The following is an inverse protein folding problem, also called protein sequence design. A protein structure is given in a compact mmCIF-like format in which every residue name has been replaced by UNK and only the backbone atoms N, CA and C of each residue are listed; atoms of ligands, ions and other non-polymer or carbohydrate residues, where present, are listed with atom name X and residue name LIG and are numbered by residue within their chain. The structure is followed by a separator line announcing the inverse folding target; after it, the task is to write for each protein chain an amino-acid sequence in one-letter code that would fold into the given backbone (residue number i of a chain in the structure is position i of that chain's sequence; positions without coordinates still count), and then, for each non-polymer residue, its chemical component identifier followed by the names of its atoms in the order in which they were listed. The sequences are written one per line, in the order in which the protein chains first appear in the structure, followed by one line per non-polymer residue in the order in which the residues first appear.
data_IF_499456376159
#
_entry.id   IF_499456376159
#
_cell.length_a   1.000
_cell.length_b   1.000
_cell.length_c   1.000
_cell.angle_alpha   90.00
_cell.angle_beta   90.00
_cell.angle_gamma   90.00
#
_symmetry.space_group_name_H-M   'P 1'
#
loop_
_entity.id
_entity.type
_entity.pdbx_description
1 polymer ?
#
# COMPACT_ATOMS: atom_id res chain seq x y z
N UNK A 1 41.91 -14.53 -7.58
CA UNK A 1 41.82 -14.18 -8.61
C UNK A 1 40.39 -14.80 -9.12
N UNK A 2 39.51 -14.73 -9.47
CA UNK A 2 37.87 -14.79 -9.60
C UNK A 2 38.43 -15.92 -11.45
N UNK A 3 38.34 -16.83 -11.28
CA UNK A 3 38.32 -17.77 -12.51
C UNK A 3 37.40 -17.43 -13.63
N UNK A 4 37.79 -16.72 -14.61
CA UNK A 4 36.72 -16.70 -15.58
C UNK A 4 36.18 -17.64 -16.38
N UNK A 5 35.36 -17.84 -15.93
CA UNK A 5 33.96 -18.94 -16.98
C UNK A 5 34.28 -18.82 -18.25
N UNK A 6 34.34 -19.93 -18.93
CA UNK A 6 34.56 -19.71 -20.23
C UNK A 6 33.33 -20.40 -21.09
N UNK A 7 32.26 -19.42 -21.08
CA UNK A 7 31.07 -19.76 -21.71
C UNK A 7 31.08 -20.20 -22.96
N UNK A 8 32.08 -20.61 -23.92
CA UNK A 8 32.13 -21.26 -24.92
C UNK A 8 32.02 -22.61 -25.32
N UNK A 9 31.60 -23.52 -24.36
CA UNK A 9 31.15 -25.03 -24.23
C UNK A 9 30.02 -25.19 -22.98
N UNK A 10 29.30 -24.31 -23.29
CA UNK A 10 28.56 -24.35 -22.17
C UNK A 10 26.92 -24.36 -23.36
N UNK A 11 26.52 -25.65 -23.52
CA UNK A 11 25.39 -25.25 -24.22
C UNK A 11 23.86 -24.38 -23.60
N UNK A 12 23.06 -24.07 -24.54
CA UNK A 12 21.75 -23.94 -23.95
C UNK A 12 21.11 -24.63 -22.84
N UNK A 13 21.34 -26.18 -22.52
CA UNK A 13 20.08 -27.07 -21.85
C UNK A 13 20.87 -26.98 -20.75
N UNK A 14 22.27 -27.02 -20.58
CA UNK A 14 23.36 -26.98 -19.73
C UNK A 14 23.27 -25.66 -18.71
N UNK A 15 22.88 -24.69 -19.51
CA UNK A 15 22.25 -23.57 -18.78
C UNK A 15 21.30 -23.42 -18.19
N UNK A 16 19.96 -23.82 -18.69
CA UNK A 16 18.75 -24.37 -18.09
C UNK A 16 18.33 -24.95 -17.51
N UNK A 17 19.46 -25.95 -17.11
CA UNK A 17 19.67 -27.22 -15.97
C UNK A 17 20.76 -26.57 -14.92
N UNK A 18 21.35 -25.75 -15.32
CA UNK A 18 22.37 -25.26 -14.40
C UNK A 18 21.97 -23.95 -13.49
N UNK A 19 20.56 -23.42 -14.33
CA UNK A 19 20.00 -22.10 -13.82
C UNK A 19 19.11 -22.36 -12.96
N UNK A 20 17.70 -22.78 -13.63
CA UNK A 20 16.78 -22.98 -13.66
C UNK A 20 16.45 -24.34 -13.12
N UNK A 21 17.31 -25.45 -12.71
CA UNK A 21 17.28 -26.77 -12.42
C UNK A 21 16.27 -27.82 -13.08
N UNK A 22 15.56 -27.31 -14.74
CA UNK A 22 15.18 -28.03 -15.35
C UNK A 22 15.39 -28.38 -16.85
N UNK A 23 15.17 -29.42 -17.79
CA UNK A 23 15.02 -28.71 -19.19
C UNK A 23 14.51 -27.52 -19.66
N UNK A 24 14.92 -27.55 -20.91
CA UNK A 24 14.02 -26.17 -22.19
C UNK A 24 13.12 -26.86 -22.47
N UNK A 25 11.79 -26.09 -22.50
CA UNK A 25 10.30 -26.16 -22.79
C UNK A 25 10.23 -26.81 -23.90
N UNK A 26 10.90 -26.68 -25.23
CA UNK A 26 11.03 -27.34 -26.51
C UNK A 26 12.35 -27.35 -27.39
N UNK A 27 12.36 -28.29 -27.93
CA UNK A 27 13.98 -28.45 -29.13
C UNK A 27 13.78 -26.61 -29.95
N UNK A 28 12.71 -26.15 -29.81
CA UNK A 28 12.79 -25.01 -30.32
C UNK A 28 13.64 -23.55 -30.09
N UNK A 29 13.51 -23.76 -28.40
CA UNK A 29 14.42 -23.37 -27.85
C UNK A 29 15.87 -23.51 -27.62
N UNK A 30 16.20 -25.08 -27.77
CA UNK A 30 16.87 -25.22 -27.81
C UNK A 30 18.08 -25.06 -29.52
N UNK A 31 17.31 -24.71 -30.51
CA UNK A 31 17.46 -24.92 -32.00
C UNK A 31 17.71 -23.22 -32.56
N UNK A 32 17.37 -22.42 -31.73
CA UNK A 32 16.93 -21.04 -31.97
C UNK A 32 18.52 -19.96 -30.59
N UNK A 33 19.00 -21.24 -29.62
CA UNK A 33 20.09 -20.89 -28.98
C UNK A 33 21.61 -21.80 -29.86
N UNK A 34 21.22 -22.95 -31.22
CA UNK A 34 22.16 -23.08 -31.72
C UNK A 34 22.91 -22.75 -32.95
N UNK A 35 21.68 -21.74 -33.85
CA UNK A 35 21.60 -20.81 -34.89
C UNK A 35 22.76 -19.39 -34.94
N UNK A 36 22.16 -18.72 -33.38
CA UNK A 36 22.60 -17.40 -33.21
C UNK A 36 23.26 -17.37 -32.00
N UNK A 37 23.68 -18.53 -31.10
CA UNK A 37 23.94 -18.63 -29.74
C UNK A 37 25.15 -18.12 -29.51
N UNK A 38 24.69 -16.46 -28.48
CA UNK A 38 25.88 -16.16 -28.31
C UNK A 38 25.42 -16.89 -25.89
N UNK A 39 26.33 -17.61 -25.83
CA UNK A 39 26.01 -18.14 -24.09
C UNK A 39 26.05 -16.68 -22.98
N UNK A 40 26.82 -15.53 -23.36
CA UNK A 40 27.18 -14.97 -22.68
C UNK A 40 25.65 -13.93 -22.55
N UNK A 41 24.98 -13.82 -23.38
CA UNK A 41 23.53 -12.98 -23.76
C UNK A 41 22.65 -13.79 -23.45
N UNK A 42 22.41 -15.28 -23.65
CA UNK A 42 21.68 -16.36 -23.06
C UNK A 42 21.59 -16.46 -21.79
N UNK A 43 23.13 -16.33 -21.22
CA UNK A 43 22.83 -16.39 -19.84
C UNK A 43 21.99 -14.93 -19.27
N UNK A 44 22.44 -13.59 -19.76
CA UNK A 44 21.68 -12.56 -19.51
C UNK A 44 20.65 -12.63 -18.86
N UNK A 45 19.92 -13.09 -20.33
CA UNK A 45 18.43 -13.50 -20.76
C UNK A 45 17.61 -14.17 -19.61
N UNK A 46 18.40 -15.50 -19.32
CA UNK A 46 17.84 -16.24 -18.41
C UNK A 46 17.79 -15.48 -16.72
N UNK A 47 19.19 -14.69 -16.61
CA UNK A 47 19.26 -14.19 -15.11
C UNK A 47 18.00 -13.08 -15.08
N UNK A 48 17.50 -12.01 -15.89
CA UNK A 48 16.86 -11.47 -16.54
C UNK A 48 14.64 -11.58 -16.49
N UNK A 49 14.70 -13.30 -16.87
CA UNK A 49 13.60 -14.28 -16.95
C UNK A 49 12.69 -13.85 -15.31
N UNK A 50 11.58 -14.22 -15.70
CA UNK A 50 10.58 -13.67 -14.21
C UNK A 50 11.12 -15.07 -13.79
N UNK A 51 11.15 -15.90 -14.22
CA UNK A 51 11.41 -17.66 -13.64
C UNK A 51 12.60 -17.69 -13.10
N UNK A 52 13.83 -17.03 -13.31
CA UNK A 52 14.78 -17.25 -12.41
C UNK A 52 14.50 -16.24 -11.04
N UNK A 53 14.21 -15.11 -11.41
CA UNK A 53 14.04 -14.12 -10.11
C UNK A 53 13.23 -14.39 -9.67
N UNK A 54 12.22 -15.37 -10.24
CA UNK A 54 11.36 -16.10 -9.23
C UNK A 54 11.70 -16.73 -8.10
N UNK A 55 12.49 -17.98 -8.85
CA UNK A 55 13.13 -19.16 -8.41
C UNK A 55 13.98 -18.06 -7.14
N UNK A 56 15.19 -17.42 -7.45
CA UNK A 56 15.91 -16.63 -6.65
C UNK A 56 15.56 -15.82 -5.44
N UNK A 57 14.70 -16.01 -5.42
CA UNK A 57 13.37 -14.58 -4.91
C UNK A 57 12.79 -16.51 -3.68
N UNK A 58 12.65 -17.33 -4.00
CA UNK A 58 12.34 -18.46 -3.26
C UNK A 58 13.37 -18.42 -2.75
N UNK A 59 14.34 -19.03 -3.14
CA UNK A 59 15.92 -19.11 -2.31
C UNK A 59 15.64 -18.21 -1.25
N UNK A 60 15.84 -17.20 -1.47
CA UNK A 60 15.81 -15.59 -0.59
C UNK A 60 15.01 -15.76 0.18
N UNK A 61 13.76 -16.26 0.00
CA UNK A 61 12.65 -16.47 0.69
C UNK A 61 12.40 -17.71 1.57
N UNK A 62 13.75 -19.15 1.20
CA UNK A 62 13.92 -19.93 2.19
C UNK A 62 14.45 -19.71 2.92
N UNK A 63 15.40 -18.39 3.27
CA UNK A 63 16.65 -18.51 4.53
C UNK A 63 15.44 -17.23 5.25
N UNK A 64 14.69 -17.06 4.90
CA UNK A 64 13.83 -16.31 5.67
C UNK A 64 12.44 -16.77 6.51
N UNK A 65 12.23 -16.54 8.17
CA UNK A 65 11.51 -17.24 8.49
C UNK A 65 9.77 -17.41 8.28
N UNK A 66 9.79 -15.91 7.61
CA UNK A 66 8.15 -15.99 7.34
C UNK A 66 7.54 -15.75 6.17
N UNK A 67 7.56 -17.35 5.58
CA UNK A 67 7.06 -16.88 4.12
C UNK A 67 5.38 -16.56 3.71
N UNK A 68 4.69 -15.22 4.44
CA UNK A 68 3.37 -14.92 4.25
C UNK A 68 3.19 -13.92 3.38
N UNK A 69 2.05 -13.69 2.53
CA UNK A 69 1.87 -13.06 2.03
C UNK A 69 1.31 -11.61 3.38
N UNK A 70 2.11 -10.18 2.60
CA UNK A 70 1.57 -9.11 3.67
C UNK A 70 0.46 -7.91 2.50
N UNK A 71 -0.59 -8.26 3.28
CA UNK A 71 -1.81 -7.28 2.39
C UNK A 71 -1.99 -6.13 3.17
N UNK A 72 -1.80 -5.16 2.55
CA UNK A 72 -2.10 -3.81 3.44
C UNK A 72 -3.12 -2.71 2.54
N UNK A 73 -4.60 -2.88 3.69
CA UNK A 73 -5.61 -1.79 3.19
C UNK A 73 -5.06 -0.77 3.62
N UNK A 74 -4.96 0.03 2.79
CA UNK A 74 -4.56 1.85 2.84
C UNK A 74 -5.81 2.48 2.87
N UNK A 75 -6.13 2.72 4.05
CA UNK A 75 -7.05 3.98 4.14
C UNK A 75 -6.31 4.85 3.50
N UNK A 76 -7.21 6.18 3.25
CA UNK A 76 -6.89 7.03 2.52
C UNK A 76 -5.86 8.36 3.52
N UNK A 77 -5.11 8.77 3.93
CA UNK A 77 -4.31 9.87 4.59
C UNK A 77 -4.04 9.20 5.86
N UNK A 78 -3.56 8.28 6.02
CA UNK A 78 -3.16 7.04 6.86
C UNK A 78 -1.49 6.34 6.53
N UNK A 79 -1.12 7.33 5.95
CA UNK A 79 0.66 7.12 6.38
C UNK A 79 0.89 5.79 5.23
N UNK A 80 0.35 5.38 4.54
CA UNK A 80 0.25 4.02 3.46
C UNK A 80 1.36 4.35 2.29
N UNK A 81 1.34 5.85 1.80
CA UNK A 81 2.56 5.93 0.68
C UNK A 81 4.22 5.98 1.41
N UNK A 82 4.10 6.40 2.55
CA UNK A 82 5.36 6.82 3.35
C UNK A 82 5.23 5.05 3.65
N UNK A 83 4.78 4.16 3.91
CA UNK A 83 4.84 2.68 4.08
C UNK A 83 5.12 1.95 3.05
N UNK A 84 4.33 1.96 1.69
CA UNK A 84 4.68 1.51 0.97
C UNK A 84 6.00 2.20 0.30
N UNK A 85 6.64 3.32 -0.05
CA UNK A 85 8.27 3.32 -0.26
C UNK A 85 9.15 3.22 1.16
N UNK A 86 9.10 2.52 2.59
CA UNK A 86 9.95 2.07 3.01
C UNK A 86 9.86 0.49 3.30
N UNK A 87 8.67 -0.04 2.75
CA UNK A 87 8.56 -1.77 3.42
C UNK A 87 9.06 -2.21 1.32
N UNK A 88 8.31 -1.65 0.50
CA UNK A 88 8.68 -1.96 -1.02
C UNK A 88 9.96 -2.48 -1.34
N UNK A 89 11.09 -1.76 -0.74
CA UNK A 89 12.56 -2.11 -1.20
C UNK A 89 12.84 -3.57 -0.45
N UNK A 90 12.28 -3.81 0.52
CA UNK A 90 12.19 -5.18 0.96
C UNK A 90 11.74 -6.19 0.37
N UNK A 91 11.23 -6.01 -0.53
CA UNK A 91 10.49 -7.19 -1.37
C UNK A 91 12.06 -7.34 -3.09
N UNK A 92 12.65 -7.51 -3.53
CA UNK A 92 13.46 -7.42 -4.46
C UNK A 92 13.00 -7.99 -5.01
N UNK A 93 11.77 -7.99 -5.84
CA UNK A 93 11.13 -8.62 -7.33
C UNK A 93 9.98 -7.67 -7.53
N UNK A 94 9.74 -7.03 -8.27
CA UNK A 94 9.26 -5.90 -9.03
C UNK A 94 7.72 -6.00 -8.81
N UNK A 95 7.49 -7.82 -9.26
CA UNK A 95 6.07 -7.94 -9.28
C UNK A 95 6.04 -8.33 -7.78
N UNK A 96 6.10 -8.55 -7.07
CA UNK A 96 5.71 -8.46 -5.71
C UNK A 96 4.84 -7.73 -4.59
N UNK A 97 4.98 -6.58 -5.50
CA UNK A 97 4.26 -5.42 -4.73
C UNK A 97 3.25 -4.12 -5.72
N UNK A 98 2.23 -4.29 -5.71
CA UNK A 98 0.78 -3.90 -6.35
C UNK A 98 0.26 -2.95 -5.53
N UNK A 99 0.70 -1.37 -6.02
CA UNK A 99 -0.34 -0.12 -5.40
C UNK A 99 -1.24 0.07 -6.15
N UNK A 100 -2.40 -0.21 -5.54
CA UNK A 100 -4.17 0.04 -5.94
C UNK A 100 -4.26 1.75 -5.69
N UNK A 101 -4.31 2.22 -6.48
CA UNK A 101 -4.24 4.02 -5.83
C UNK A 101 -5.88 4.03 -6.22
N UNK A 102 -6.47 5.14 -5.62
CA UNK A 102 -7.95 5.51 -5.01
C UNK A 102 -9.00 5.92 -6.46
N UNK A 103 -7.77 6.06 -7.45
CA UNK A 103 -8.33 6.40 -8.35
C UNK A 103 -8.40 5.13 -10.12
N UNK A 104 -8.08 4.35 -8.92
CA UNK A 104 -8.49 3.34 -10.46
C UNK A 104 -9.90 3.18 -10.04
N UNK A 105 -10.01 2.83 -11.72
CA UNK A 105 -11.40 2.38 -11.81
C UNK A 105 -11.59 0.83 -11.13
N UNK A 106 -13.00 0.67 -11.13
CA UNK A 106 -13.63 -0.27 -10.59
C UNK A 106 -13.19 -1.91 -11.88
N UNK A 107 -13.24 -0.99 -13.25
CA UNK A 107 -13.01 -2.34 -14.18
C UNK A 107 -11.22 -2.26 -14.16
N UNK A 108 -10.64 -1.68 -13.70
CA UNK A 108 -8.62 -1.61 -13.39
C UNK A 108 -8.63 -2.53 -12.22
N UNK A 109 -9.49 -1.87 -11.50
CA UNK A 109 -9.37 -2.52 -9.90
C UNK A 109 -9.53 -4.27 -10.12
N UNK A 110 -10.48 -4.43 -10.70
CA UNK A 110 -10.83 -6.22 -10.88
C UNK A 110 -9.89 -6.46 -12.07
N UNK A 111 -9.60 -6.22 -13.41
CA UNK A 111 -8.58 -6.56 -13.92
C UNK A 111 -7.10 -6.80 -13.05
N UNK A 112 -6.54 -5.84 -12.17
CA UNK A 112 -5.22 -5.75 -11.26
C UNK A 112 -5.36 -7.03 -10.63
N UNK A 113 -6.45 -7.41 -9.69
CA UNK A 113 -7.26 -8.42 -8.88
C UNK A 113 -7.10 -9.80 -9.55
N UNK A 114 -7.63 -9.44 -10.86
CA UNK A 114 -7.50 -10.82 -12.06
C UNK A 114 -6.36 -11.53 -12.15
N UNK A 115 -5.25 -10.08 -12.71
CA UNK A 115 -4.12 -10.79 -13.18
C UNK A 115 -3.13 -11.54 -11.80
N UNK A 116 -3.44 -10.43 -10.89
CA UNK A 116 -3.03 -10.76 -9.29
C UNK A 116 -3.23 -12.26 -8.88
N UNK A 117 -4.43 -12.73 -8.83
CA UNK A 117 -4.49 -14.32 -8.60
C UNK A 117 -3.46 -15.23 -9.45
N UNK A 118 -3.32 -14.86 -10.68
CA UNK A 118 -2.49 -15.46 -11.50
C UNK A 118 -1.09 -15.50 -10.87
N UNK A 119 -0.52 -14.20 -10.71
CA UNK A 119 0.61 -13.61 -10.18
C UNK A 119 0.74 -14.30 -8.93
N UNK A 120 0.21 -14.83 -7.72
CA UNK A 120 -0.07 -15.14 -6.41
C UNK A 120 -0.22 -16.27 -6.51
N UNK A 121 -0.38 -17.73 -7.49
CA UNK A 121 0.44 -18.55 -7.89
C UNK A 121 1.21 -19.26 -7.61
N UNK A 122 2.53 -18.27 -8.48
CA UNK A 122 3.60 -18.16 -8.41
C UNK A 122 4.48 -17.81 -7.50
N UNK A 123 4.08 -16.69 -6.84
CA UNK A 123 4.94 -16.49 -5.44
C UNK A 123 4.43 -16.53 -4.17
N UNK A 124 5.10 -17.65 -3.24
CA UNK A 124 4.89 -17.61 -2.06
C UNK A 124 4.86 -16.24 -0.85
N UNK A 125 5.44 -15.35 -1.63
CA UNK A 125 5.70 -14.00 -0.40
C UNK A 125 5.22 -13.21 -2.00
N UNK A 126 4.27 -12.40 -1.26
CA UNK A 126 3.49 -11.00 -2.14
C UNK A 126 3.41 -10.17 -1.01
N UNK A 127 3.36 -8.74 -1.62
CA UNK A 127 3.04 -7.51 -1.07
C UNK A 127 2.17 -7.04 -1.61
N UNK A 128 0.48 -6.75 -1.37
CA UNK A 128 -0.44 -6.01 -1.88
C UNK A 128 -0.63 -5.24 -1.05
N UNK A 129 -0.24 -3.52 -2.32
CA UNK A 129 -1.15 -2.58 -1.20
C UNK A 129 -1.89 -1.48 -1.98
N UNK A 130 -2.92 -1.11 -1.38
CA UNK A 130 -3.37 -0.07 -2.13
C UNK A 130 -4.79 0.30 -1.18
N UNK A 131 -5.72 1.27 -2.21
CA UNK A 131 -6.85 1.30 -1.67
C UNK A 131 -7.97 0.51 -1.85
N UNK A 132 -8.31 -0.24 -1.65
CA UNK A 132 -9.12 -1.58 -1.93
C UNK A 132 -9.68 -2.41 0.11
N UNK A 133 -11.10 -2.50 -0.11
CA UNK A 133 -11.75 -2.80 1.00
C UNK A 133 -11.24 -4.36 1.88
N UNK A 134 -11.57 -4.62 3.05
CA UNK A 134 -11.40 -5.75 3.55
C UNK A 134 -12.45 -7.06 2.44
N UNK A 135 -13.50 -6.13 1.81
CA UNK A 135 -14.31 -7.45 0.98
C UNK A 135 -13.87 -7.54 -0.62
N UNK A 136 -13.37 -6.80 -0.55
CA UNK A 136 -12.05 -6.83 -1.87
C UNK A 136 -10.95 -7.82 -1.74
N UNK A 137 -10.18 -7.95 -0.46
CA UNK A 137 -8.94 -8.88 0.07
C UNK A 137 -10.12 -10.34 0.17
N UNK A 138 -10.93 -10.15 1.08
CA UNK A 138 -11.57 -11.62 1.26
C UNK A 138 -12.28 -12.70 -0.65
N UNK A 139 -13.21 -11.43 -1.07
CA UNK A 139 -13.87 -12.21 -2.42
C UNK A 139 -12.88 -12.11 -3.28
N UNK A 140 -12.05 -11.14 -3.49
CA UNK A 140 -11.02 -11.13 -4.93
C UNK A 140 -9.74 -11.52 -4.57
N UNK A 141 -8.88 -11.13 -4.02
CA UNK A 141 -7.29 -11.95 -3.67
C UNK A 141 -7.61 -13.17 -3.01
N UNK A 142 -8.91 -13.63 -1.76
CA UNK A 142 -8.57 -14.39 -1.50
C UNK A 142 -7.62 -14.69 0.12
N UNK A 143 -8.04 -14.91 1.22
CA UNK A 143 -7.51 -14.94 2.10
C UNK A 143 -6.83 -16.31 2.16
N UNK A 144 -5.12 -16.92 2.36
CA UNK A 144 -5.09 -18.24 3.11
C UNK A 144 -4.35 -17.88 4.41
N UNK A 145 -4.58 -19.24 4.74
CA UNK A 145 -3.53 -19.29 6.13
C UNK A 145 -2.23 -19.02 5.74
N UNK A 146 -1.83 -18.19 7.12
CA UNK A 146 -0.98 -17.23 7.21
C UNK A 146 -0.18 -15.76 6.23
N UNK A 147 -1.83 -15.89 6.03
CA UNK A 147 -1.43 -13.86 5.68
C UNK A 147 -1.09 -13.18 6.33
N UNK A 148 -0.84 -12.04 5.87
CA UNK A 148 -0.65 -10.99 7.08
C UNK A 148 -1.52 -9.68 6.65
N UNK A 149 -2.89 -9.54 7.25
CA UNK A 149 -3.25 -8.47 6.88
C UNK A 149 -3.05 -7.21 7.47
N UNK A 150 -2.92 -6.13 7.53
CA UNK A 150 -2.45 -4.96 8.58
C UNK A 150 -3.62 -3.68 7.73
N UNK A 151 -3.61 -3.01 8.20
CA UNK A 151 -3.74 -1.45 8.19
C UNK A 151 -3.21 -0.24 9.10
N UNK A 152 -3.33 0.68 8.69
CA UNK A 152 -3.17 2.00 9.62
C UNK A 152 -4.34 2.58 9.47
N UNK A 153 -4.10 3.14 10.66
CA UNK A 153 -5.53 3.97 10.81
C UNK A 153 -4.87 5.55 11.51
N UNK A 154 -6.02 6.60 11.25
CA UNK A 154 -5.33 7.92 11.90
C UNK A 154 -6.57 8.30 12.83
N UNK A 155 -6.68 9.26 13.26
CA UNK A 155 -7.43 10.49 14.18
C UNK A 155 -8.12 10.87 12.56
N UNK A 156 -9.91 10.90 12.86
CA UNK A 156 -10.62 10.71 11.75
C UNK A 156 -10.54 12.31 11.24
N UNK A 157 -10.82 13.03 12.01
CA UNK A 157 -11.07 14.15 12.08
C UNK A 157 -9.41 14.89 10.99
N UNK A 158 -8.10 13.92 11.78
CA UNK A 158 -7.28 14.52 11.19
C UNK A 158 -7.16 14.50 9.92
N UNK A 159 -7.56 12.99 9.69
CA UNK A 159 -7.33 12.06 8.09
C UNK A 159 -8.22 13.03 6.83
N UNK A 160 -9.23 13.98 7.56
CA UNK A 160 -10.32 14.57 7.07
C UNK A 160 -9.85 16.34 6.44
N UNK A 161 -8.88 16.65 7.55
CA UNK A 161 -7.99 17.70 7.74
C UNK A 161 -6.66 17.78 6.81
N UNK A 162 -6.12 16.50 6.98
CA UNK A 162 -4.84 15.82 5.86
C UNK A 162 -5.23 16.00 4.01
N UNK A 163 -6.76 15.54 4.40
CA UNK A 163 -6.72 15.27 2.53
C UNK A 163 -7.49 16.84 1.96
N UNK A 164 -8.14 17.17 2.82
CA UNK A 164 -8.21 19.09 2.70
C UNK A 164 -6.88 19.42 1.85
N UNK A 165 -6.37 19.35 3.37
CA UNK A 165 -4.85 20.17 2.41
C UNK A 165 -4.10 19.43 1.43
N UNK A 166 -4.28 18.15 1.70
CA UNK A 166 -3.67 17.81 0.16
C UNK A 166 -4.42 17.91 -1.29
N UNK A 167 -5.46 18.00 -1.21
CA UNK A 167 -6.18 18.83 -2.45
C UNK A 167 -6.06 19.84 -2.98
N UNK A 168 -5.77 20.87 -1.39
CA UNK A 168 -5.58 22.02 -2.14
C UNK A 168 -3.88 22.60 -2.24
N UNK A 169 -3.44 21.56 -1.68
CA UNK A 169 -1.58 21.57 -2.29
C UNK A 169 -1.16 21.35 -3.57
N UNK A 170 -2.23 20.27 -4.20
CA UNK A 170 -2.11 19.52 -5.23
C UNK A 170 -3.03 20.79 -6.85
N UNK A 171 -3.88 21.13 -6.20
CA UNK A 171 -4.31 22.13 -6.70
C UNK A 171 -3.53 23.79 -6.76
N UNK A 172 -2.87 24.22 -5.73
CA UNK A 172 -2.16 24.74 -6.20
C UNK A 172 -0.72 24.55 -6.44
N UNK A 173 -0.30 23.45 -6.79
CA UNK A 173 0.81 23.12 -7.78
C UNK A 173 0.67 23.11 -9.32
N UNK A 174 -1.01 22.62 -9.44
CA UNK A 174 -1.56 22.20 -10.81
C UNK A 174 -2.58 23.55 -10.91
N UNK A 175 -2.87 24.45 -10.81
CA UNK A 175 -3.69 25.70 -10.74
C UNK A 175 -4.61 25.61 -12.20
N UNK A 176 -4.38 24.72 -13.15
CA UNK A 176 -5.13 24.68 -14.46
C UNK A 176 -5.53 23.57 -14.50
N UNK A 177 -5.40 22.32 -13.76
CA UNK A 177 -5.89 21.60 -13.83
C UNK A 177 -5.66 20.17 -14.83
N UNK A 178 -4.00 20.30 -15.19
CA UNK A 178 -3.35 19.54 -16.70
C UNK A 178 -3.68 18.13 -15.66
N UNK A 179 -3.32 17.45 -14.39
CA UNK A 179 -3.74 16.15 -14.26
C UNK A 179 -5.04 15.97 -13.88
N UNK A 180 -5.19 14.67 -14.21
CA UNK A 180 -6.86 14.03 -14.21
C UNK A 180 -7.55 14.17 -13.11
N UNK A 181 -6.59 13.70 -11.87
CA UNK A 181 -6.46 14.46 -10.32
C UNK A 181 -7.26 15.46 -9.79
N UNK A 182 -6.06 16.57 -10.64
CA UNK A 182 -6.64 17.85 -10.32
C UNK A 182 -7.99 18.41 -10.96
N UNK A 183 -8.16 18.60 -11.93
CA UNK A 183 -9.23 18.62 -13.37
C UNK A 183 -10.58 17.94 -12.35
N UNK A 184 -10.36 16.67 -12.21
CA UNK A 184 -11.55 16.53 -11.33
C UNK A 184 -12.56 16.85 -10.37
N UNK A 185 -11.25 17.26 -9.49
CA UNK A 185 -11.29 18.42 -7.84
C UNK A 185 -11.61 20.02 -8.46
N UNK A 186 -11.14 20.08 -9.66
CA UNK A 186 -11.44 21.79 -10.03
C UNK A 186 -13.16 22.06 -10.16
N UNK A 187 -13.58 20.55 -11.04
CA UNK A 187 -14.93 20.38 -11.60
C UNK A 187 -16.07 20.03 -10.39
N UNK A 188 -15.94 19.05 -9.42
CA UNK A 188 -15.80 19.26 -8.05
C UNK A 188 -16.42 20.35 -7.15
N UNK A 189 -15.66 21.32 -7.45
CA UNK A 189 -15.36 22.60 -6.50
C UNK A 189 -16.07 23.17 -7.27
N UNK A 190 -16.77 23.26 -8.49
CA UNK A 190 -17.00 24.18 -9.57
C UNK A 190 -16.25 25.06 -10.47
N UNK A 191 -14.86 25.26 -10.27
CA UNK A 191 -13.61 25.86 -10.25
C UNK A 191 -13.17 25.62 -11.91
N UNK A 192 -13.54 26.09 -12.77
CA UNK A 192 -12.40 26.05 -13.81
C UNK A 192 -10.84 26.53 -13.86
N UNK A 193 -10.22 27.12 -12.87
CA UNK A 193 -9.03 27.11 -12.53
C UNK A 193 -8.64 27.71 -11.35
N UNK A 194 -7.53 27.64 -10.54
CA UNK A 194 -7.60 28.63 -10.03
C UNK A 194 -6.29 29.19 -10.20
N UNK A 195 -6.70 30.87 -9.62
CA UNK A 195 -5.80 31.82 -9.83
C UNK A 195 -4.24 31.83 -10.02
N UNK A 196 -3.53 31.71 -10.47
CA UNK A 196 -2.44 32.14 -10.72
C UNK A 196 -1.49 33.29 -9.34
N UNK A 197 -0.97 32.60 -8.27
CA UNK A 197 -0.36 33.56 -7.12
C UNK A 197 -1.56 33.62 -5.87
N UNK A 198 -2.47 32.70 -6.00
CA UNK A 198 -3.80 32.82 -5.08
C UNK A 198 -2.95 33.38 -3.52
N UNK A 199 -4.25 34.35 -3.09
CA UNK A 199 -3.85 34.19 -1.49
C UNK A 199 -3.84 33.33 -0.28
N UNK A 200 -3.37 33.34 0.51
CA UNK A 200 -3.22 31.90 1.46
C UNK A 200 -4.57 31.93 1.99
N UNK A 201 -5.22 33.36 2.11
CA UNK A 201 -7.02 32.78 2.33
C UNK A 201 -7.85 32.25 1.26
N UNK A 202 -7.47 32.65 -0.33
CA UNK A 202 -8.00 32.01 -1.08
C UNK A 202 -7.45 30.48 -0.74
N UNK A 203 -6.44 30.03 -1.03
CA UNK A 203 -6.18 28.61 -0.69
C UNK A 203 -6.97 27.98 0.61
N UNK A 204 -6.86 28.55 1.87
CA UNK A 204 -8.02 27.99 2.89
C UNK A 204 -9.15 28.01 2.28
N UNK A 205 -9.80 28.78 1.85
CA UNK A 205 -11.13 29.05 1.25
C UNK A 205 -11.35 27.40 0.02
N UNK A 206 -10.15 27.14 -1.08
CA UNK A 206 -10.55 26.08 -1.53
C UNK A 206 -10.31 24.67 -0.57
N UNK A 207 -9.31 24.47 0.58
CA UNK A 207 -9.13 23.69 1.61
C UNK A 207 -10.56 23.22 2.08
N UNK A 208 -11.07 24.63 2.95
CA UNK A 208 -12.01 24.38 3.36
C UNK A 208 -13.55 23.45 2.95
N UNK A 209 -13.44 23.98 1.00
CA UNK A 209 -14.95 23.93 -0.22
C UNK A 209 -14.54 22.02 0.14
N UNK A 210 -13.59 21.74 -0.61
CA UNK A 210 -12.99 20.57 -0.32
C UNK A 210 -13.09 19.47 0.36
N UNK A 211 -13.22 19.95 2.04
CA UNK A 211 -13.82 19.33 3.15
C UNK A 211 -15.17 19.13 3.08
N UNK A 212 -15.87 19.95 2.75
CA UNK A 212 -17.97 19.92 2.43
C UNK A 212 -18.06 19.61 1.11
N UNK A 213 -17.15 18.25 0.41
CA UNK A 213 -17.64 18.06 -0.62
C UNK A 213 -17.43 15.96 -0.34
N UNK A 214 -18.64 15.42 -0.47
CA UNK A 214 -17.90 14.24 -0.06
C UNK A 214 -17.62 13.21 -1.04
N UNK A 215 -17.52 13.95 -2.47
CA UNK A 215 -16.92 13.58 -3.55
C UNK A 215 -14.84 13.29 -2.96
N UNK A 216 -14.72 14.27 -2.24
CA UNK A 216 -13.70 14.81 -2.12
C UNK A 216 -13.19 14.35 -0.73
N UNK A 217 -13.57 14.74 -0.02
CA UNK A 217 -13.33 13.85 1.38
C UNK A 217 -14.59 12.73 1.51
N UNK A 218 -14.19 11.60 1.87
CA UNK A 218 -14.66 10.82 1.63
C UNK A 218 -15.77 9.98 3.41
N UNK A 219 -16.75 9.51 3.33
CA UNK A 219 -17.63 10.00 4.79
C UNK A 219 -16.69 8.33 5.32
N UNK A 220 -16.60 8.63 6.39
CA UNK A 220 -16.19 7.51 7.06
C UNK A 220 -15.07 6.44 6.27
N UNK A 221 -13.86 6.99 6.43
CA UNK A 221 -12.73 6.09 5.08
C UNK A 221 -12.63 4.94 5.65
N UNK A 222 -12.92 4.81 7.27
CA UNK A 222 -12.07 3.97 8.02
C UNK A 222 -12.93 2.79 7.41
N UNK A 223 -14.45 2.86 8.18
CA UNK A 223 -15.60 1.60 8.12
C UNK A 223 -15.64 1.33 6.69
N UNK A 224 -15.31 2.32 5.60
CA UNK A 224 -15.52 1.76 4.16
C UNK A 224 -14.51 1.28 3.86
N UNK A 225 -13.40 1.19 4.32
CA UNK A 225 -12.01 -0.18 4.08
C UNK A 225 -12.13 -0.78 4.77
N UNK A 226 -12.70 -0.96 5.88
CA UNK A 226 -12.25 -2.35 6.91
C UNK A 226 -13.68 -3.01 7.24
N UNK A 227 -15.10 -2.20 6.59
CA UNK A 227 -16.35 -2.77 6.46
C UNK A 227 -17.36 -2.34 5.74
N UNK A 228 -18.16 -1.97 5.89
CA UNK A 228 -19.34 -1.74 5.36
C UNK A 228 -20.15 -0.33 5.22
N UNK A 229 -18.58 0.28 5.80
CA UNK A 229 -19.42 1.91 5.80
C UNK A 229 -19.75 1.95 7.74
N UNK A 230 -20.02 0.79 8.12
CA UNK A 230 -20.60 0.91 9.70
C UNK A 230 -19.17 0.69 10.52
N UNK A 231 -19.45 0.68 12.09
CA UNK A 231 -18.16 1.12 13.03
C UNK A 231 -18.71 -0.61 13.18
N UNK A 232 -19.47 -0.80 13.49
CA UNK A 232 -20.09 -2.59 13.75
C UNK A 232 -19.32 -3.41 13.15
N UNK A 233 -19.29 -3.00 11.92
CA UNK A 233 -18.84 -4.56 11.04
C UNK A 233 -17.37 -3.89 10.97
N UNK A 234 -16.73 -2.69 11.02
CA UNK A 234 -15.54 -2.55 10.66
C UNK A 234 -14.36 -3.28 12.03
N UNK A 235 -15.33 -3.23 13.12
CA UNK A 235 -14.55 -3.92 13.99
C UNK A 235 -14.14 -5.29 13.88
N UNK A 236 -15.71 -5.83 13.96
CA UNK A 236 -15.96 -7.27 13.82
C UNK A 236 -14.53 -7.64 12.67
N UNK A 237 -14.69 -7.51 11.62
CA UNK A 237 -13.94 -7.86 10.59
C UNK A 237 -12.49 -7.41 11.06
N UNK A 238 -11.68 -6.35 12.29
CA UNK A 238 -10.84 -6.67 12.45
C UNK A 238 -10.50 -7.50 13.54
N UNK A 239 -11.14 -7.69 14.13
CA UNK A 239 -11.30 -9.49 14.92
C UNK A 239 -11.31 -10.63 14.08
N UNK A 240 -12.05 -10.81 13.39
CA UNK A 240 -12.50 -12.10 12.85
C UNK A 240 -11.54 -12.36 11.56
N UNK A 241 -10.77 -11.46 11.09
CA UNK A 241 -10.07 -11.67 9.71
C UNK A 241 -8.65 -11.40 10.03
N UNK A 242 -8.48 -11.16 11.80
CA UNK A 242 -7.32 -11.03 12.31
C UNK A 242 -6.08 -9.97 12.11
N UNK A 243 -6.94 -8.76 11.82
CA UNK A 243 -6.44 -7.48 10.96
C UNK A 243 -4.88 -6.92 11.98
N UNK A 244 -4.11 -7.08 11.50
CA UNK A 244 -2.93 -6.57 12.45
C UNK A 244 -3.65 -4.70 12.43
N UNK A 245 -3.66 -3.76 13.37
CA UNK A 245 -3.91 -2.76 12.78
C UNK A 245 -2.65 -2.09 14.12
N UNK A 246 -2.50 -0.36 13.74
CA UNK A 246 -1.91 0.53 14.10
C UNK A 246 -2.83 2.04 14.44
N UNK A 247 -2.03 2.54 14.84
CA UNK A 247 -2.38 4.42 14.45
C UNK A 247 -1.28 4.85 14.28
N UNK A 248 -1.58 6.20 13.22
CA UNK A 248 0.14 6.79 12.85
C UNK A 248 0.44 7.17 14.33
N UNK A 249 0.03 7.41 15.16
CA UNK A 249 1.06 8.03 16.57
C UNK A 249 2.04 6.96 16.67
N UNK A 250 2.10 5.53 16.65
CA UNK A 250 2.73 4.44 17.12
C UNK A 250 3.03 3.88 15.76
N UNK A 251 3.21 4.30 13.96
CA UNK A 251 3.51 3.75 13.25
C UNK A 251 5.04 3.78 13.15
N UNK A 252 5.69 4.56 13.69
CA UNK A 252 7.14 4.51 13.64
C UNK A 252 7.72 3.85 13.94
N UNK A 253 7.26 3.08 15.75
CA UNK A 253 7.54 2.47 16.77
C UNK A 253 7.73 0.79 15.99
N UNK A 254 6.30 0.93 15.63
CA UNK A 254 5.47 -0.45 14.83
C UNK A 254 6.55 -1.11 13.74
N UNK A 255 6.53 0.10 12.95
CA UNK A 255 7.49 -0.41 12.10
C UNK A 255 9.33 -0.84 12.16
N UNK A 256 9.72 -0.13 13.39
CA UNK A 256 11.00 -0.70 13.97
C UNK A 256 10.73 -1.91 14.38
N UNK A 257 9.38 -2.03 15.67
CA UNK A 257 9.32 -3.03 16.09
C UNK A 257 9.25 -4.39 15.25
N UNK A 258 8.70 -4.19 14.58
CA UNK A 258 8.39 -4.99 12.88
C UNK A 258 9.68 -5.59 11.80
N UNK A 259 10.17 -4.34 11.15
CA UNK A 259 10.64 -4.87 10.57
C UNK A 259 12.51 -4.18 10.62
N UNK A 260 12.75 -3.22 11.75
CA UNK A 260 13.67 -3.16 12.07
C UNK A 260 13.99 -1.59 11.61
N UNK A 261 13.27 -0.96 10.96
CA UNK A 261 12.83 0.28 10.07
C UNK A 261 12.83 1.24 10.96
N UNK A 262 14.17 2.22 10.20
CA UNK A 262 13.99 3.92 11.22
C UNK A 262 13.20 4.79 10.05
N UNK A 263 12.09 4.98 10.74
CA UNK A 263 11.39 6.01 9.51
C UNK A 263 11.91 7.45 9.02
N UNK A 264 12.80 8.18 9.89
CA UNK A 264 13.64 9.10 9.24
C UNK A 264 12.24 10.23 9.13
N UNK A 265 12.70 10.99 7.86
CA UNK A 265 11.55 11.87 7.31
C UNK A 265 10.08 11.40 6.80
N UNK A 266 9.21 12.18 6.74
CA UNK A 266 8.36 11.53 6.39
C UNK A 266 8.15 11.84 5.27
N UNK A 267 7.27 11.18 3.95
CA UNK A 267 7.48 11.42 2.93
C UNK A 267 6.04 12.28 2.51
N UNK A 268 5.61 13.02 1.48
CA UNK A 268 4.51 13.53 0.82
C UNK A 268 3.36 14.20 1.98
N UNK A 269 4.37 15.18 3.11
CA UNK A 269 3.27 15.69 3.45
C UNK A 269 2.67 17.34 3.03
N UNK A 270 1.47 17.17 3.08
CA UNK A 270 1.07 18.45 2.89
C UNK A 270 1.31 19.60 3.75
N UNK A 271 1.10 20.74 2.97
CA UNK A 271 0.96 21.98 3.95
C UNK A 271 0.23 21.95 4.62
N UNK A 272 0.43 22.50 6.01
CA UNK A 272 -0.72 23.07 6.89
C UNK A 272 -1.52 24.12 6.62
N UNK A 273 -2.34 23.80 6.35
CA UNK A 273 -3.11 24.72 4.94
C UNK A 273 -4.55 25.06 6.21
N UNK A 274 -4.95 24.30 6.63
CA UNK A 274 -6.10 24.18 7.61
C UNK A 274 -5.72 23.49 8.82
N UNK A 275 -5.70 23.41 10.32
CA UNK A 275 -5.23 22.72 11.53
C UNK A 275 -6.78 22.49 12.07
N UNK A 276 -6.53 21.39 12.92
CA UNK A 276 -7.80 20.65 13.29
C UNK A 276 -8.97 21.96 14.57
N UNK A 277 -8.39 23.24 14.75
CA UNK A 277 -9.09 24.17 15.68
C UNK A 277 -9.88 24.77 14.38
N UNK A 278 -9.32 25.04 13.08
CA UNK A 278 -9.94 25.98 12.07
C UNK A 278 -10.89 25.01 11.69
N UNK A 279 -10.83 24.13 11.72
CA UNK A 279 -11.86 22.96 11.10
C UNK A 279 -13.11 22.61 12.26
N UNK A 280 -12.83 22.55 13.86
CA UNK A 280 -13.73 22.20 14.69
C UNK A 280 -14.90 23.26 14.64
N UNK A 281 -13.86 24.74 14.46
CA UNK A 281 -14.70 25.88 15.28
C UNK A 281 -16.12 26.67 13.77
N UNK A 282 -15.78 25.91 12.28
CA UNK A 282 -16.22 26.20 11.34
C UNK A 282 -17.11 24.92 10.81
N UNK A 283 -16.87 23.80 11.04
CA UNK A 283 -17.73 22.73 10.49
C UNK A 283 -17.82 21.41 11.55
N UNK A 284 -17.84 21.79 12.66
CA UNK A 284 -18.27 20.76 13.90
C UNK A 284 -19.29 19.38 13.68
N UNK A 285 -20.23 20.47 12.81
CA UNK A 285 -21.43 19.56 12.34
C UNK A 285 -20.92 18.62 11.35
N UNK A 286 -20.52 19.16 10.39
CA UNK A 286 -19.64 18.47 8.94
C UNK A 286 -18.72 17.24 9.59
N UNK A 287 -17.91 17.89 10.40
CA UNK A 287 -17.17 16.99 10.57
C UNK A 287 -17.66 15.37 11.63
N UNK A 288 -19.02 15.78 12.85
CA UNK A 288 -19.73 14.52 12.80
C UNK A 288 -20.66 13.91 12.15
N UNK A 289 -20.60 14.46 11.10
CA UNK A 289 -21.37 13.73 9.83
C UNK A 289 -19.69 12.77 9.05
N UNK A 290 -18.87 13.36 8.42
CA UNK A 290 -17.62 13.16 7.97
C UNK A 290 -17.31 11.48 9.00
N UNK A 291 -17.30 12.01 9.91
CA UNK A 291 -16.18 11.33 10.92
C UNK A 291 -17.03 10.10 11.65
N UNK A 292 -18.38 10.46 12.43
CA UNK A 292 -19.08 9.56 13.15
C UNK A 292 -18.96 8.40 13.53
N UNK A 293 -18.65 7.34 12.44
CA UNK A 293 -18.78 5.67 12.44
C UNK A 293 -17.11 5.48 12.77
N UNK A 294 -16.51 6.27 11.77
CA UNK A 294 -14.52 6.50 12.07
C UNK A 294 -14.13 6.41 13.53
N UNK A 295 -14.61 7.28 14.04
CA UNK A 295 -14.53 7.77 15.79
C UNK A 295 -14.24 6.89 16.40
N UNK A 296 -15.49 5.39 16.42
CA UNK A 296 -16.21 4.74 17.25
C UNK A 296 -14.66 3.74 16.78
N UNK A 297 -14.70 3.38 15.48
CA UNK A 297 -13.29 2.67 15.25
C UNK A 297 -12.11 2.68 15.77
N UNK A 298 -11.68 3.77 15.31
CA UNK A 298 -10.35 4.67 16.04
C UNK A 298 -10.30 4.38 17.71
N UNK A 299 -11.31 5.21 18.46
CA UNK A 299 -11.20 4.78 20.02
C UNK A 299 -11.40 2.94 20.07
N UNK A 300 -12.21 2.36 19.50
CA UNK A 300 -12.05 0.46 20.15
C UNK A 300 -10.26 0.22 19.66
N UNK A 301 -10.13 0.63 18.06
CA UNK A 301 -8.50 0.30 18.03
C UNK A 301 -7.38 1.17 19.01
N UNK A 302 -7.36 2.10 19.55
CA UNK A 302 -6.85 2.62 20.29
C UNK A 302 -6.85 2.00 21.81
N UNK A 303 -7.96 1.06 22.37
CA UNK A 303 -8.10 0.74 23.25
C UNK A 303 -7.48 -0.40 23.60
N UNK A 304 -7.21 -1.26 22.13
CA UNK A 304 -7.05 -2.25 21.71
C UNK A 304 -5.40 -2.42 22.13
N UNK A 305 -4.86 -0.86 21.59
CA UNK A 305 -3.42 -0.84 21.35
C UNK A 305 -2.61 -0.35 22.67
N UNK A 306 -3.78 0.24 23.59
CA UNK A 306 -3.27 0.88 24.59
C UNK A 306 -2.90 -0.36 25.64
N UNK A 307 -4.07 -1.17 25.83
CA UNK A 307 -4.01 -2.77 26.18
C UNK A 307 -3.16 -3.83 25.79
N UNK A 308 -2.36 -3.66 24.79
CA UNK A 308 -1.38 -4.28 24.43
C UNK A 308 0.28 -3.39 24.45
N UNK A 309 0.53 -2.30 24.92
CA UNK A 309 1.46 -1.82 25.33
C UNK A 309 1.51 -1.53 26.75
N UNK A 310 0.24 -2.04 27.35
CA UNK A 310 0.63 -2.13 28.81
C UNK A 310 1.81 -3.61 29.58
N UNK A 311 2.85 -3.18 30.01
CA UNK A 311 3.52 -4.27 30.53
C UNK A 311 2.37 -5.37 30.78
N UNK A 312 3.18 -6.62 30.53
CA UNK A 312 2.31 -7.59 30.78
C UNK A 312 3.09 -7.56 32.80
N UNK A 313 1.80 -8.13 33.35
CA UNK A 313 2.15 -7.81 34.88
C UNK A 313 1.90 -9.80 34.89
N UNK A 314 3.27 -10.05 34.23
CA UNK A 314 4.12 -11.36 34.59
C UNK A 314 5.01 -11.30 36.16
N UNK A 315 3.98 -12.10 36.53
CA UNK A 315 4.99 -12.33 38.30
C UNK A 315 5.03 -11.56 39.38
N UNK A 316 3.29 -11.29 40.02
CA UNK A 316 3.38 -11.25 40.99
C UNK A 316 3.67 -12.76 41.51
N UNK A 317 4.79 -13.05 42.30
CA UNK A 317 5.24 -13.89 43.12
C UNK A 317 3.93 -14.54 43.82
N UNK A 318 3.72 -15.84 43.32
CA UNK A 318 3.20 -16.74 44.24
C UNK A 318 4.43 -17.64 45.01
N UNK A 319 4.92 -16.74 46.34
CA UNK A 319 5.66 -17.22 47.27
C UNK A 319 5.01 -18.39 47.96
#
# INVERSE_FOLDING_TARGET
MAKRVNFSKVDCAQLYFSILQRPPESRNVIRLGEETYDPQQHFCEILCSDEFQSRLIGLLLDSFPEKRRLIHIHIPKSAGTHFFAKIAPLYPCINQSIEISSWTSKQELMEILANFASIIEFYDFTMVHGHFSVNHVINEIGVRFGDQIFSVVRDPVMSAVSMANYVATRLMADPSGSYPDTREWLDQLGMSSLPEGCSPGHVKSVAMAALCDDRIVQVNPICQHLGDGTSESAINNIVINNIEITDTSRYDRWLEGRWGISTGSRINQSLPILNRDDVVTHLGGRLSYLCSEDIKVFEAVRSLLDARDQPSIKGRDLA
#
